data_IF_794777740815
#
_entry.id   IF_794777740815
#
_cell.length_a   1.000
_cell.length_b   1.000
_cell.length_c   1.000
_cell.angle_alpha   90.00
_cell.angle_beta   90.00
_cell.angle_gamma   90.00
#
_symmetry.space_group_name_H-M   'P 1'
#
loop_
_entity.id
_entity.type
_entity.pdbx_description
1 polymer ?
#
# COMPACT_ATOMS: atom_id res chain seq x y z
N UNK A 1 17.89 -22.52 8.27
CA UNK A 1 16.42 -22.24 7.71
C UNK A 1 17.03 -21.77 6.13
N UNK A 2 16.12 -22.09 5.25
CA UNK A 2 16.02 -21.53 3.46
C UNK A 2 15.51 -20.10 3.87
N UNK A 3 16.58 -19.29 3.13
CA UNK A 3 16.35 -17.82 2.81
C UNK A 3 14.49 -17.97 2.50
N UNK A 4 13.78 -17.02 2.63
CA UNK A 4 12.35 -16.68 1.65
C UNK A 4 12.77 -16.62 0.50
N UNK A 5 12.33 -17.07 -0.08
CA UNK A 5 12.60 -17.11 -1.92
C UNK A 5 11.87 -16.07 -2.63
N UNK A 6 11.30 -14.65 -2.01
CA UNK A 6 10.74 -13.88 -2.70
C UNK A 6 11.95 -12.85 -3.04
N UNK A 7 11.79 -12.70 -4.46
CA UNK A 7 12.04 -11.78 -5.39
C UNK A 7 11.85 -10.16 -4.61
N UNK A 8 13.12 -9.44 -4.17
CA UNK A 8 12.91 -8.49 -3.22
C UNK A 8 12.42 -7.09 -4.18
N UNK A 9 11.44 -6.77 -3.81
CA UNK A 9 10.24 -5.73 -4.53
C UNK A 9 11.41 -4.35 -5.31
N UNK A 10 12.66 -4.18 -4.80
CA UNK A 10 13.54 -3.43 -5.14
C UNK A 10 15.05 -4.32 -5.07
N UNK A 11 15.27 -4.49 -6.60
CA UNK A 11 16.45 -4.73 -7.12
C UNK A 11 17.47 -3.27 -7.06
N UNK A 12 18.00 -2.87 -5.91
CA UNK A 12 18.95 -1.60 -6.42
C UNK A 12 19.64 -1.85 -4.59
N UNK A 13 21.28 -1.82 -5.53
CA UNK A 13 22.35 -1.38 -4.64
C UNK A 13 22.48 -0.90 -3.44
N UNK A 14 22.59 -0.88 -2.13
CA UNK A 14 22.70 -0.41 -0.98
C UNK A 14 23.12 0.96 -1.27
N UNK A 15 22.09 1.88 -0.78
CA UNK A 15 22.34 3.26 -0.09
C UNK A 15 21.41 4.61 -1.01
N UNK A 16 20.05 4.08 -1.51
CA UNK A 16 19.24 5.17 -1.58
C UNK A 16 18.00 5.51 -0.88
N UNK A 17 17.73 6.39 -0.69
CA UNK A 17 16.91 7.46 0.26
C UNK A 17 15.88 6.31 0.23
N UNK A 18 14.86 6.12 1.14
CA UNK A 18 13.22 5.63 1.38
C UNK A 18 12.70 6.26 0.21
N UNK A 19 12.03 5.16 -0.68
CA UNK A 19 10.86 5.50 -1.22
C UNK A 19 9.85 6.30 -0.97
N UNK A 20 9.22 7.81 -1.40
CA UNK A 20 8.20 8.31 -1.01
C UNK A 20 6.78 7.80 -1.46
N UNK A 21 6.28 7.37 -0.24
CA UNK A 21 4.94 6.85 -0.76
C UNK A 21 3.77 8.09 -0.37
N UNK A 22 2.97 8.03 -1.27
CA UNK A 22 2.03 9.19 -0.90
C UNK A 22 0.64 8.39 -0.18
N UNK A 23 0.72 8.57 1.08
CA UNK A 23 -0.70 7.99 1.93
C UNK A 23 -2.06 8.70 1.52
N UNK A 24 -2.75 7.80 0.75
CA UNK A 24 -4.46 8.16 0.09
C UNK A 24 -3.95 9.05 -0.87
N UNK A 25 -2.71 9.53 -1.56
CA UNK A 25 -2.29 10.66 -2.06
C UNK A 25 -2.20 11.83 -0.94
N UNK A 26 -1.65 12.96 -1.44
CA UNK A 26 -1.28 13.86 -0.63
C UNK A 26 -2.49 14.61 -0.08
N UNK A 27 -2.73 13.38 1.02
CA UNK A 27 -4.37 13.71 1.72
C UNK A 27 -4.33 15.50 2.75
N UNK A 28 -3.44 15.93 3.29
CA UNK A 28 -3.16 16.90 4.03
C UNK A 28 -3.67 18.45 2.73
N UNK A 29 -3.25 18.30 1.73
CA UNK A 29 -3.20 18.84 0.42
C UNK A 29 -4.83 19.06 -0.25
N UNK A 30 -5.40 17.68 0.09
CA UNK A 30 -6.51 17.58 -0.94
C UNK A 30 -7.12 16.32 -0.07
N UNK A 31 -8.48 15.93 -0.63
CA UNK A 31 -9.43 15.12 -0.10
C UNK A 31 -8.62 13.66 -0.24
N UNK A 32 -8.45 12.67 0.40
CA UNK A 32 -7.86 11.42 0.57
C UNK A 32 -8.92 10.98 -0.52
N UNK A 33 -7.60 9.56 -1.08
CA UNK A 33 -8.33 8.68 -2.20
C UNK A 33 -9.05 9.55 -3.22
N UNK A 34 -8.86 10.74 -3.85
CA UNK A 34 -9.02 11.30 -5.16
C UNK A 34 -8.76 11.46 -5.90
N UNK A 35 -8.81 11.57 -7.30
CA UNK A 35 -7.64 11.95 -8.51
C UNK A 35 -7.02 13.58 -8.26
N UNK A 36 -7.49 14.41 -7.45
CA UNK A 36 -6.68 15.46 -7.10
C UNK A 36 -5.90 15.41 -5.88
N UNK A 37 -5.89 14.65 -5.45
CA UNK A 37 -5.03 13.87 -3.94
C UNK A 37 -3.79 13.35 -4.61
N UNK A 38 -3.75 12.34 -5.96
CA UNK A 38 -3.19 11.19 -6.16
C UNK A 38 -2.05 12.48 -7.29
N UNK A 39 -2.49 13.56 -8.60
CA UNK A 39 -2.17 14.30 -9.24
C UNK A 39 -1.22 14.99 -8.23
N UNK A 40 -1.76 15.92 -6.88
CA UNK A 40 -0.90 16.46 -6.31
C UNK A 40 0.47 15.59 -5.36
N UNK A 41 0.14 14.19 -5.23
CA UNK A 41 1.02 13.39 -4.70
C UNK A 41 2.39 13.20 -5.62
N UNK A 42 2.59 13.56 -7.07
CA UNK A 42 3.07 13.76 -8.19
C UNK A 42 4.11 14.89 -8.14
N UNK A 43 3.05 15.76 -8.15
CA UNK A 43 3.48 17.46 -8.42
C UNK A 43 4.43 17.51 -6.93
N UNK A 44 4.21 16.88 -5.91
CA UNK A 44 5.28 17.10 -4.59
C UNK A 44 6.14 16.06 -4.32
N UNK A 45 6.60 15.29 -5.52
CA UNK A 45 7.90 14.31 -5.84
C UNK A 45 7.40 12.89 -5.30
N UNK A 46 6.21 12.59 -4.99
CA UNK A 46 6.16 11.09 -4.51
C UNK A 46 6.36 10.21 -5.78
N UNK A 47 7.22 9.18 -5.33
CA UNK A 47 7.57 8.33 -6.75
C UNK A 47 6.23 6.93 -6.52
N UNK A 48 5.60 6.83 -5.43
CA UNK A 48 4.58 6.31 -4.86
C UNK A 48 3.34 6.71 -4.52
N UNK A 49 2.44 6.09 -4.86
CA UNK A 49 1.07 6.17 -4.28
C UNK A 49 0.27 5.37 -3.58
N UNK A 50 0.02 5.23 -2.10
CA UNK A 50 -0.91 4.26 -1.78
C UNK A 50 -2.20 4.50 -1.90
N UNK A 51 -3.52 3.67 -1.90
CA UNK A 51 -4.90 4.05 -2.13
C UNK A 51 -5.23 2.35 -2.07
N UNK A 52 -6.69 3.07 -1.01
CA UNK A 52 -7.77 1.90 -0.23
C UNK A 52 -8.55 1.65 -1.76
N UNK A 53 -8.92 0.29 -1.96
CA UNK A 53 -9.15 -0.55 -2.44
C UNK A 53 -10.76 -1.04 -1.59
N UNK A 54 -11.39 -0.79 -2.65
CA UNK A 54 -12.93 -1.63 -2.04
C UNK A 54 -13.99 -2.01 -3.33
N UNK A 55 -15.05 -2.83 -3.15
CA UNK A 55 -15.99 -3.36 -4.03
C UNK A 55 -16.96 -3.32 -3.88
N UNK A 56 -17.99 -2.41 -4.67
CA UNK A 56 -18.90 -1.99 -5.02
C UNK A 56 -20.49 -3.08 -5.13
N UNK A 57 -21.30 -3.34 -4.75
CA UNK A 57 -22.36 -4.16 -5.25
C UNK A 57 -22.65 -4.76 -6.59
N UNK A 58 -22.13 -4.12 -7.88
CA UNK A 58 -22.52 -4.19 -8.74
C UNK A 58 -20.76 -4.73 -9.18
N UNK A 59 -20.04 -4.92 -8.54
CA UNK A 59 -18.86 -5.52 -8.41
C UNK A 59 -16.87 -4.97 -9.14
N UNK A 60 -17.47 -3.14 -8.99
CA UNK A 60 -16.56 -2.60 -9.51
C UNK A 60 -15.62 -1.89 -8.37
N UNK A 61 -14.58 -2.06 -8.48
CA UNK A 61 -13.36 -2.21 -7.14
C UNK A 61 -13.73 -0.24 -7.69
N UNK A 62 -13.84 0.55 -6.14
CA UNK A 62 -13.44 1.56 -5.90
C UNK A 62 -12.63 2.03 -5.14
N UNK A 63 -11.85 3.63 -5.17
CA UNK A 63 -11.04 3.79 -3.83
C UNK A 63 -11.81 4.47 -2.85
N UNK A 64 -11.73 4.02 -1.80
CA UNK A 64 -12.00 4.87 -0.77
C UNK A 64 -11.53 3.93 0.68
N UNK A 65 -11.32 4.62 2.46
CA UNK A 65 -11.01 3.71 2.73
C UNK A 65 -12.36 3.07 3.86
N UNK A 66 -13.14 4.21 3.95
CA UNK A 66 -14.09 3.18 4.97
C UNK A 66 -14.81 2.42 3.97
N UNK A 67 -15.56 1.07 4.50
CA UNK A 67 -16.34 0.45 4.34
C UNK A 67 -17.75 1.10 4.49
N UNK A 68 -18.29 2.49 4.89
CA UNK A 68 -19.05 2.95 4.46
C UNK A 68 -19.32 4.65 4.38
N UNK A 69 -20.09 5.21 3.61
CA UNK A 69 -19.60 6.04 3.77
C UNK A 69 -20.32 7.27 4.52
N UNK A 70 -20.23 8.65 4.39
CA UNK A 70 -20.43 9.61 5.92
C UNK A 70 -22.08 9.63 6.12
N UNK A 71 -22.59 9.04 5.62
CA UNK A 71 -24.35 9.18 5.48
C UNK A 71 -24.66 7.54 6.27
N UNK A 72 -23.47 6.83 6.17
CA UNK A 72 -24.15 5.54 6.78
C UNK A 72 -24.60 4.54 6.00
N UNK A 73 -24.50 4.64 4.61
CA UNK A 73 -24.29 3.66 3.66
C UNK A 73 -23.58 3.02 3.59
N UNK A 74 -23.20 1.96 3.62
CA UNK A 74 -22.28 0.28 2.96
C UNK A 74 -22.46 0.38 1.30
N UNK A 75 -20.69 0.69 1.42
CA UNK A 75 -20.24 0.52 -0.50
C UNK A 75 -20.55 -0.82 -0.64
N UNK A 76 -20.57 -2.00 -0.25
CA UNK A 76 -20.90 -2.55 -0.65
C UNK A 76 -22.24 -3.16 -1.33
N UNK A 77 -22.81 -2.62 -0.28
CA UNK A 77 -24.64 -2.78 -1.04
C UNK A 77 -25.24 -1.64 -2.13
N UNK A 78 -24.39 -0.54 -2.53
CA UNK A 78 -24.31 0.28 -3.39
C UNK A 78 -23.74 0.09 -4.75
N UNK A 79 -24.24 0.62 -6.09
CA UNK A 79 -23.73 0.48 -7.24
C UNK A 79 -22.78 1.78 -7.43
N UNK A 80 -21.76 1.54 -8.39
CA UNK A 80 -21.17 3.12 -8.49
C UNK A 80 -22.26 4.09 -8.84
N UNK A 81 -23.04 3.63 -9.65
CA UNK A 81 -23.75 4.58 -10.32
C UNK A 81 -24.69 5.84 -9.12
N UNK A 82 -24.60 4.84 -7.58
CA UNK A 82 -25.26 5.70 -6.34
C UNK A 82 -23.83 6.47 -5.22
N UNK A 83 -22.47 6.20 -6.08
CA UNK A 83 -21.71 6.45 -5.14
C UNK A 83 -21.47 8.43 -5.06
N UNK A 84 -21.09 8.92 -4.39
CA UNK A 84 -20.52 10.29 -4.76
C UNK A 84 -19.03 10.73 -5.61
N UNK A 85 -19.57 11.55 -7.05
CA UNK A 85 -18.35 11.67 -8.05
C UNK A 85 -17.45 11.95 -7.47
N UNK A 86 -16.56 12.05 -6.74
CA UNK A 86 -15.17 12.30 -5.66
C UNK A 86 -14.31 11.05 -5.28
N UNK A 87 -15.86 9.89 -5.49
CA UNK A 87 -14.89 8.72 -5.43
C UNK A 87 -14.49 8.13 -6.87
N UNK A 88 -13.72 7.89 -6.92
CA UNK A 88 -13.26 6.79 -8.48
C UNK A 88 -13.48 5.80 -7.99
N UNK A 89 -13.46 5.16 -9.30
CA UNK A 89 -13.08 3.74 -9.99
C UNK A 89 -11.06 3.43 -9.48
N UNK A 90 -11.37 2.42 -9.44
CA UNK A 90 -9.81 1.73 -9.24
C UNK A 90 -9.07 2.18 -10.57
N UNK A 91 -10.04 2.02 -11.19
CA UNK A 91 -9.27 1.83 -13.32
C UNK A 91 -8.96 3.64 -13.22
N UNK A 92 -9.81 4.60 -12.88
CA UNK A 92 -9.56 5.47 -12.96
C UNK A 92 -8.31 6.19 -12.27
N UNK A 93 -8.25 5.78 -10.81
CA UNK A 93 -6.90 5.83 -10.00
C UNK A 93 -5.89 5.65 -11.09
N UNK A 94 -5.64 4.65 -11.15
CA UNK A 94 -4.36 4.12 -11.86
C UNK A 94 -4.21 4.57 -13.26
N UNK A 95 -5.14 5.15 -13.85
CA UNK A 95 -4.76 6.13 -14.98
C UNK A 95 -4.39 7.49 -14.81
N UNK A 96 -4.81 7.82 -13.24
CA UNK A 96 -4.25 9.36 -12.88
C UNK A 96 -2.94 8.88 -12.13
N UNK A 97 -2.18 7.68 -11.71
CA UNK A 97 -1.21 7.58 -11.32
C UNK A 97 -0.23 6.83 -12.06
N UNK A 98 -0.48 7.46 -13.65
CA UNK A 98 0.44 6.98 -14.61
C UNK A 98 1.73 7.56 -14.37
N UNK A 99 2.87 6.95 -14.39
CA UNK A 99 4.23 7.55 -13.92
C UNK A 99 4.59 7.45 -12.39
N UNK A 100 3.71 6.63 -11.53
CA UNK A 100 4.26 6.28 -10.22
C UNK A 100 3.98 4.87 -10.28
N UNK A 101 5.00 4.67 -9.43
CA UNK A 101 4.37 3.14 -8.51
C UNK A 101 2.72 3.22 -7.73
N UNK A 102 2.25 2.23 -7.74
CA UNK A 102 1.11 2.02 -6.75
C UNK A 102 1.16 1.01 -5.68
N UNK A 103 1.00 1.39 -3.97
CA UNK A 103 0.48 0.72 -3.86
C UNK A 103 -0.90 0.38 -3.28
N UNK A 104 -1.91 -0.87 -3.90
CA UNK A 104 -3.26 -0.75 -3.61
C UNK A 104 -3.31 -1.67 -2.19
N UNK A 105 -4.44 -0.93 -1.63
CA UNK A 105 -4.62 -1.58 0.01
C UNK A 105 -5.93 -2.48 -0.43
N UNK A 106 -6.19 -3.14 -0.37
CA UNK A 106 -7.54 -4.29 0.34
C UNK A 106 -7.55 -4.38 1.17
N UNK A 107 -9.25 -3.31 1.27
CA UNK A 107 -9.72 -3.32 2.37
C UNK A 107 -10.47 -4.74 2.39
N UNK A 108 -10.39 -5.32 3.20
CA UNK A 108 -11.31 -6.86 2.76
C UNK A 108 -11.31 -7.47 4.71
N UNK A 109 -11.27 -6.46 6.12
CA UNK A 109 -11.19 -7.39 6.90
C UNK A 109 -12.80 -7.78 7.44
N UNK A 110 -12.51 -9.08 8.25
CA UNK A 110 -13.64 -9.80 8.60
C UNK A 110 -14.40 -8.82 9.27
N UNK A 111 -13.92 -8.08 10.32
CA UNK A 111 -15.06 -6.86 10.90
C UNK A 111 -15.58 -5.88 10.48
N UNK A 112 -15.22 -5.89 9.08
CA UNK A 112 -16.21 -4.86 8.06
C UNK A 112 -17.21 -5.34 7.61
N UNK A 113 -18.28 -4.31 7.69
CA UNK A 113 -19.59 -4.35 7.39
C UNK A 113 -19.53 -4.93 5.55
N UNK A 114 -18.57 -4.65 5.26
CA UNK A 114 -18.52 -4.76 3.37
C UNK A 114 -17.70 -6.03 3.33
N UNK A 115 -17.43 -6.86 3.97
CA UNK A 115 -16.25 -8.04 3.93
C UNK A 115 -16.87 -8.98 3.17
N UNK A 116 -16.09 -9.38 1.82
CA UNK A 116 -16.19 -10.23 0.97
C UNK A 116 -14.80 -11.59 1.16
N UNK A 117 -16.13 -12.07 1.66
CA UNK A 117 -15.49 -13.95 1.80
C UNK A 117 -15.25 -14.38 1.09
N UNK A 118 -16.02 -14.60 -0.63
CA UNK A 118 -15.21 -15.09 -1.64
C UNK A 118 -14.09 -14.29 -2.28
N UNK A 119 -13.29 -13.42 -1.73
CA UNK A 119 -12.66 -12.24 -1.77
C UNK A 119 -12.31 -12.02 -3.22
N UNK A 120 -13.81 -11.84 -3.98
CA UNK A 120 -13.69 -11.01 -5.17
C UNK A 120 -12.75 -10.70 -5.38
N UNK A 121 -12.79 -9.29 -4.39
CA UNK A 121 -12.14 -7.84 -4.59
C UNK A 121 -10.73 -8.36 -5.19
N UNK A 122 -10.33 -9.30 -4.60
CA UNK A 122 -8.94 -10.10 -5.05
C UNK A 122 -8.56 -10.20 -6.88
N UNK A 123 -9.53 -10.56 -7.30
CA UNK A 123 -9.41 -11.12 -8.45
C UNK A 123 -10.04 -9.48 -9.25
N UNK A 124 -10.80 -8.80 -8.89
CA UNK A 124 -10.90 -7.42 -9.53
C UNK A 124 -9.09 -6.61 -10.25
N UNK A 125 -9.14 -6.90 -8.32
CA UNK A 125 -7.72 -5.60 -8.81
C UNK A 125 -7.08 -6.55 -9.23
N UNK A 126 -6.57 -8.29 -9.30
CA UNK A 126 -5.49 -8.36 -10.44
C UNK A 126 -5.58 -8.24 -12.08
N UNK A 127 -6.79 -8.24 -12.01
CA UNK A 127 -7.28 -8.11 -13.47
C UNK A 127 -7.40 -6.52 -13.86
N UNK A 128 -7.45 -5.76 -13.15
CA UNK A 128 -6.75 -3.64 -12.80
C UNK A 128 -5.75 -3.82 -13.12
N UNK A 129 -4.86 -4.10 -12.58
CA UNK A 129 -3.30 -4.06 -12.10
C UNK A 129 -2.65 -4.87 -13.71
N UNK A 130 -2.97 -5.70 -14.22
CA UNK A 130 -2.42 -6.44 -15.36
C UNK A 130 -3.24 -5.24 -16.56
N UNK A 131 -4.06 -4.91 -16.56
CA UNK A 131 -5.04 -4.12 -17.67
C UNK A 131 -4.09 -3.11 -17.82
N UNK A 132 -3.64 -1.56 -16.27
CA UNK A 132 -3.34 -0.63 -16.26
C UNK A 132 -1.84 -0.43 -16.02
N UNK A 133 -1.18 -1.16 -15.11
CA UNK A 133 0.55 -0.75 -14.69
C UNK A 133 1.30 -1.73 -14.63
N UNK A 134 0.90 -2.97 -15.01
CA UNK A 134 2.14 -4.08 -14.87
C UNK A 134 2.79 -4.34 -13.25
N UNK A 135 2.90 -6.14 -13.39
CA UNK A 135 3.18 -5.94 -11.71
C UNK A 135 4.12 -5.16 -11.59
N UNK A 136 5.19 -4.96 -12.20
CA UNK A 136 6.68 -4.02 -11.88
C UNK A 136 6.33 -2.57 -11.20
N UNK A 137 5.00 -2.11 -11.42
CA UNK A 137 4.70 -0.77 -11.07
C UNK A 137 3.53 -1.40 -9.67
N UNK A 138 3.56 -2.17 -9.10
CA UNK A 138 2.38 -2.34 -8.40
C UNK A 138 3.03 -3.02 -7.01
N UNK A 139 2.43 -2.95 -5.76
CA UNK A 139 2.25 -3.67 -4.65
C UNK A 139 0.83 -3.70 -4.21
N UNK A 140 0.55 -4.82 -3.98
CA UNK A 140 -0.20 -5.38 -3.14
C UNK A 140 -0.96 -5.17 -1.74
N UNK A 141 -1.02 -5.08 -0.84
CA UNK A 141 -1.20 -4.73 0.58
C UNK A 141 -2.39 -5.04 0.99
N UNK A 142 -2.40 -5.75 2.54
CA UNK A 142 -3.56 -6.12 3.07
C UNK A 142 -3.09 -6.37 4.70
N UNK A 143 -4.37 -5.85 5.71
CA UNK A 143 -4.21 -6.41 6.91
C UNK A 143 -4.47 -8.04 6.79
N UNK A 144 -5.52 -8.62 5.93
CA UNK A 144 -6.23 -10.23 5.96
C UNK A 144 -5.02 -10.80 4.61
N UNK A 145 -4.55 -11.81 5.68
CA UNK A 145 -3.70 -12.54 4.62
C UNK A 145 -4.52 -13.33 3.46
N UNK A 146 -5.61 -14.12 4.06
CA UNK A 146 -6.56 -14.99 3.05
C UNK A 146 -7.06 -13.92 1.57
N UNK A 147 -7.16 -12.30 1.91
CA UNK A 147 -7.10 -11.58 0.91
C UNK A 147 -6.23 -11.82 -0.76
N UNK A 148 -5.06 -11.45 0.67
CA UNK A 148 -3.38 -11.74 -0.61
C UNK A 148 -2.79 -13.10 -0.62
N UNK A 149 -3.46 -14.26 -0.38
CA UNK A 149 -3.44 -15.91 -0.33
C UNK A 149 -4.17 -15.94 -1.75
N UNK A 150 -5.49 -15.27 -2.14
CA UNK A 150 -6.29 -15.38 -2.82
C UNK A 150 -6.01 -14.69 -4.69
N UNK A 151 -5.11 -13.64 -4.23
CA UNK A 151 -4.44 -12.83 -5.63
C UNK A 151 -3.24 -13.36 -5.64
N UNK A 152 -2.46 -13.86 -5.20
CA UNK A 152 -1.42 -15.14 -5.02
C UNK A 152 -1.34 -15.89 -6.21
N UNK A 153 -3.15 -16.40 -5.61
CA UNK A 153 -3.39 -18.02 -6.84
C UNK A 153 -3.98 -17.38 -7.93
N UNK A 154 -4.47 -16.09 -7.69
CA UNK A 154 -4.73 -15.52 -9.41
C UNK A 154 -3.37 -14.91 -10.18
N UNK A 155 -2.56 -14.27 -10.03
CA UNK A 155 -1.58 -13.98 -10.36
C UNK A 155 -0.65 -13.56 -9.05
N UNK A 156 0.37 -14.86 -9.10
CA UNK A 156 1.68 -15.02 -8.49
C UNK A 156 2.74 -14.15 -9.12
N UNK A 157 2.65 -13.11 -9.72
CA UNK A 157 3.75 -12.32 -10.21
C UNK A 157 3.45 -10.45 -9.60
N UNK A 158 1.99 -10.41 -9.30
CA UNK A 158 2.03 -9.20 -8.37
C UNK A 158 2.50 -9.48 -7.11
N UNK A 159 3.24 -8.29 -7.18
CA UNK A 159 4.29 -8.09 -5.70
C UNK A 159 2.78 -7.80 -4.16
N UNK A 160 3.28 -8.59 -3.30
CA UNK A 160 2.75 -8.55 -2.04
C UNK A 160 2.94 -8.28 -0.59
N UNK A 161 2.40 -7.34 -0.26
CA UNK A 161 2.71 -7.13 1.46
C UNK A 161 1.68 -7.09 2.52
N UNK A 162 2.71 -7.86 3.71
CA UNK A 162 1.57 -7.88 4.30
C UNK A 162 1.65 -6.74 6.04
N UNK A 163 0.32 -6.09 5.94
CA UNK A 163 -0.02 -4.95 7.18
C UNK A 163 -0.35 -5.12 8.23
N UNK A 164 0.37 -5.03 9.22
CA UNK A 164 0.24 -4.80 10.39
C UNK A 164 0.40 -3.92 11.77
N UNK A 165 -0.28 -3.74 12.42
CA UNK A 165 -0.42 -2.49 13.38
C UNK A 165 -0.08 -3.08 14.75
N UNK A 166 -0.02 -4.49 15.11
CA UNK A 166 -0.42 -4.86 16.68
C UNK A 166 0.70 -6.48 16.59
N UNK A 167 0.79 -6.73 17.58
CA UNK A 167 1.37 -8.32 17.61
C UNK A 167 3.01 -8.31 17.87
N UNK A 168 3.50 -9.19 17.68
CA UNK A 168 5.27 -9.67 17.57
C UNK A 168 5.86 -9.34 16.02
N UNK A 169 6.47 -8.63 15.76
CA UNK A 169 7.17 -8.22 14.21
C UNK A 169 7.85 -9.60 13.83
N UNK A 170 8.20 -10.19 14.46
CA UNK A 170 9.07 -11.36 14.28
C UNK A 170 8.33 -12.94 13.79
N UNK A 171 6.83 -12.77 14.21
CA UNK A 171 5.61 -13.47 13.86
C UNK A 171 4.86 -13.15 12.35
N UNK A 172 5.12 -11.68 12.29
CA UNK A 172 4.80 -10.78 11.08
C UNK A 172 5.72 -11.24 9.75
N UNK A 173 7.19 -11.22 10.38
CA UNK A 173 7.76 -11.39 9.18
C UNK A 173 7.80 -13.15 9.18
N UNK A 174 8.00 -14.01 9.84
CA UNK A 174 7.69 -15.38 9.38
C UNK A 174 6.15 -15.97 8.72
N UNK A 175 5.11 -14.66 8.54
CA UNK A 175 4.14 -14.94 8.44
C UNK A 175 4.46 -14.53 6.93
N UNK A 176 5.00 -13.45 7.01
CA UNK A 176 4.95 -12.73 5.27
C UNK A 176 6.15 -13.68 4.68
N UNK A 177 6.88 -14.67 5.26
CA UNK A 177 7.65 -16.20 4.19
C UNK A 177 6.83 -16.56 3.75
N UNK A 178 6.05 -17.03 4.77
CA UNK A 178 5.36 -18.54 4.70
C UNK A 178 4.37 -18.44 3.35
N UNK A 179 3.59 -17.14 3.23
CA UNK A 179 2.82 -16.72 2.60
C UNK A 179 3.58 -15.77 1.46
N UNK A 180 4.80 -16.25 0.80
CA UNK A 180 5.61 -15.69 -0.37
C UNK A 180 5.72 -14.59 -0.47
N UNK A 181 5.03 -13.59 0.80
CA UNK A 181 4.88 -11.98 -0.15
C UNK A 181 6.94 -11.47 0.25
N UNK A 182 6.52 -10.28 -0.65
CA UNK A 182 7.90 -9.59 -0.86
C UNK A 182 8.05 -8.46 0.15
N UNK A 183 7.02 -8.00 0.56
CA UNK A 183 7.28 -7.00 1.48
C UNK A 183 6.25 -6.98 2.96
N UNK A 184 6.70 -6.41 3.98
CA UNK A 184 5.87 -5.85 5.26
C UNK A 184 5.80 -4.70 5.39
N UNK A 185 4.36 -4.15 5.43
CA UNK A 185 4.11 -2.65 5.75
C UNK A 185 3.45 -2.69 7.21
N UNK A 186 4.62 -2.64 8.42
CA UNK A 186 4.66 -2.11 9.46
C UNK A 186 3.78 -1.03 10.15
N UNK A 187 3.34 -0.82 10.90
CA UNK A 187 2.88 0.27 11.53
C UNK A 187 3.98 1.05 12.51
N UNK A 188 4.67 2.48 12.28
CA UNK A 188 6.02 3.06 12.23
C UNK A 188 6.24 2.93 13.79
N UNK A 189 5.09 2.66 15.03
CA UNK A 189 5.47 2.81 16.50
C UNK A 189 5.98 1.58 16.59
N UNK A 190 5.79 0.02 15.66
CA UNK A 190 6.35 -1.26 15.69
C UNK A 190 7.87 -1.21 14.76
N UNK A 191 8.22 -0.24 14.61
CA UNK A 191 9.50 -0.30 13.62
C UNK A 191 11.10 0.08 14.59
N UNK A 192 11.56 -0.86 14.96
CA UNK A 192 12.97 -0.46 14.71
C UNK A 192 13.89 -1.23 14.11
N UNK A 193 15.17 -0.69 14.18
CA UNK A 193 16.20 -1.05 13.35
C UNK A 193 16.56 -2.78 13.15
N UNK A 194 16.62 -3.55 14.66
CA UNK A 194 16.72 -4.80 14.39
C UNK A 194 15.26 -5.31 13.55
N UNK A 195 14.17 -4.93 13.50
CA UNK A 195 13.33 -5.28 12.77
C UNK A 195 13.37 -5.23 11.68
N UNK A 196 13.71 -4.17 10.74
CA UNK A 196 14.18 -3.53 9.62
C UNK A 196 15.30 -4.59 8.65
N UNK A 197 16.36 -4.34 9.81
CA UNK A 197 17.62 -5.43 9.35
C UNK A 197 16.98 -6.97 8.97
N UNK A 198 15.87 -7.47 10.44
CA UNK A 198 16.10 -8.97 10.19
C UNK A 198 14.67 -9.48 8.87
N UNK A 199 14.01 -8.05 8.26
CA UNK A 199 12.99 -8.19 7.53
C UNK A 199 14.07 -8.26 6.33
N UNK A 200 14.76 -7.73 6.19
CA UNK A 200 15.56 -7.30 4.84
C UNK A 200 16.52 -8.73 4.90
N UNK A 201 17.22 -9.41 6.01
CA UNK A 201 17.44 -10.73 6.05
C UNK A 201 17.03 -11.70 5.29
N UNK A 202 15.35 -11.93 5.36
CA UNK A 202 14.63 -12.79 4.63
C UNK A 202 14.17 -12.34 3.28
N UNK A 203 14.74 -11.13 3.08
CA UNK A 203 14.26 -10.68 1.71
C UNK A 203 13.52 -9.75 1.25
N UNK A 204 12.46 -9.48 2.80
CA UNK A 204 11.34 -8.79 2.91
C UNK A 204 11.64 -7.34 2.56
N UNK A 205 10.79 -6.48 1.52
CA UNK A 205 11.17 -4.64 1.76
C UNK A 205 10.18 -4.42 3.23
N UNK A 206 10.87 -3.52 3.30
CA UNK A 206 10.11 -2.75 4.45
C UNK A 206 9.50 -1.14 4.59
N UNK A 207 8.36 -1.43 4.08
CA UNK A 207 7.94 0.26 3.64
C UNK A 207 6.78 0.36 5.30
N UNK A 208 7.15 1.46 5.80
CA UNK A 208 6.40 1.94 7.12
C UNK A 208 5.45 2.68 6.61
N UNK A 209 4.46 2.78 7.61
CA UNK A 209 3.28 4.03 7.61
C UNK A 209 2.71 4.38 9.10
N UNK A 210 1.88 5.41 9.45
CA UNK A 210 2.00 6.78 8.60
C UNK A 210 2.89 7.32 9.29
N UNK A 211 3.89 8.14 8.80
CA UNK A 211 5.12 8.49 8.79
C UNK A 211 4.80 10.45 8.57
N UNK A 212 4.77 11.09 9.32
CA UNK A 212 4.25 12.58 8.94
C UNK A 212 5.93 13.58 10.35
N UNK A 213 6.40 13.32 10.85
CA UNK A 213 7.59 13.77 11.24
C UNK A 213 8.59 13.56 10.90
N UNK A 214 9.01 15.22 10.45
CA UNK A 214 10.39 14.70 9.60
C UNK A 214 11.71 13.98 10.59
N UNK A 215 11.80 14.05 11.77
CA UNK A 215 12.73 13.62 12.66
C UNK A 215 12.97 12.15 12.70
N UNK A 216 11.68 11.59 12.53
CA UNK A 216 11.03 10.16 12.51
C UNK A 216 11.67 9.72 10.74
N UNK A 217 11.79 10.71 9.76
CA UNK A 217 11.58 10.07 8.62
C UNK A 217 12.90 9.72 8.69
N UNK A 218 13.72 10.65 9.66
CA UNK A 218 15.45 10.17 9.46
C UNK A 218 15.79 8.80 9.80
N UNK A 219 15.15 8.99 11.01
CA UNK A 219 15.70 7.66 11.91
C UNK A 219 15.10 6.40 10.76
N UNK A 220 14.04 6.44 10.61
CA UNK A 220 13.70 5.35 9.63
C UNK A 220 14.63 5.18 8.40
N UNK A 221 15.24 6.15 7.43
CA UNK A 221 16.19 6.54 6.46
C UNK A 221 17.42 5.93 7.28
N UNK A 222 17.72 6.24 8.74
CA UNK A 222 18.72 5.30 9.12
C UNK A 222 18.95 4.37 9.47
N UNK A 223 17.84 3.86 9.59
CA UNK A 223 17.50 1.90 9.99
C UNK A 223 17.33 1.39 8.51
N UNK A 224 17.42 2.29 7.36
CA UNK A 224 17.29 1.44 5.85
C UNK A 224 15.99 1.08 5.53
N UNK A 225 14.99 1.39 6.02
CA UNK A 225 13.69 1.07 5.43
C UNK A 225 13.43 1.29 3.48
N UNK A 226 12.80 0.78 3.22
CA UNK A 226 12.54 0.62 1.90
C UNK A 226 11.99 1.69 0.90
N UNK A 227 10.50 2.12 2.11
CA UNK A 227 9.77 3.00 1.39
C UNK A 227 8.82 3.75 2.60
N UNK A 228 8.56 5.01 2.96
CA UNK A 228 7.88 6.02 4.13
C UNK A 228 6.77 6.68 3.31
N UNK A 229 5.62 5.79 3.71
CA UNK A 229 4.37 6.20 3.86
C UNK A 229 3.88 7.26 4.53
N UNK A 230 3.29 8.65 4.00
CA UNK A 230 2.85 9.97 4.82
C UNK A 230 1.87 9.92 4.21
N UNK A 231 1.35 11.13 4.50
CA UNK A 231 0.25 12.46 4.29
C UNK A 231 1.45 13.79 4.04
N UNK A 232 2.06 13.68 3.98
CA UNK A 232 2.83 14.97 4.45
C UNK A 232 4.11 14.67 2.70
N UNK A 233 3.63 14.32 1.52
CA UNK A 233 5.28 13.46 0.48
C UNK A 233 5.95 14.69 0.05
N UNK A 234 5.29 16.02 -0.45
CA UNK A 234 6.36 16.94 -0.05
C UNK A 234 7.16 17.41 1.32
N UNK A 235 7.34 17.46 2.34
CA UNK A 235 8.23 17.23 3.48
C UNK A 235 8.57 15.85 3.74
N UNK A 236 8.57 15.07 3.04
CA UNK A 236 9.05 13.94 3.33
C UNK A 236 10.08 13.80 2.15
N UNK A 237 9.96 14.23 0.78
CA UNK A 237 11.06 14.65 -0.49
C UNK A 237 12.03 15.81 0.22
N UNK A 238 11.71 16.61 0.77
CA UNK A 238 12.77 17.57 1.26
C UNK A 238 13.34 17.08 2.15
N UNK A 239 13.03 16.26 3.19
CA UNK A 239 14.15 15.94 4.26
C UNK A 239 14.81 14.76 3.84
N UNK A 240 14.59 13.84 2.55
CA UNK A 240 14.58 13.04 2.48
C UNK A 240 15.95 13.54 1.05
N UNK A 241 16.14 14.16 0.22
CA UNK A 241 17.00 14.82 -0.38
C UNK A 241 18.12 15.52 0.06
N UNK A 242 17.87 15.86 1.50
CA UNK A 242 18.57 16.46 2.67
C UNK A 242 20.04 15.23 2.97
N UNK A 243 19.14 14.26 2.97
CA UNK A 243 20.29 13.00 3.26
C UNK A 243 21.39 12.31 2.16
N UNK A 244 20.31 12.85 0.82
CA UNK A 244 21.61 12.41 -0.22
C UNK A 244 22.80 13.37 -0.56
N UNK A 245 22.22 14.48 -0.13
CA UNK A 245 23.47 15.86 -0.25
C UNK A 245 24.83 15.95 0.59
#
# INVERSE_FOLDING_TARGET
MAACGAKRWKTVAMASAPTVIAHRGAREAAQENTLPAFRLAREFGAEWVELDARRTADGVVVVHHDAQLADGRVLAELTVDELPEFIPSLAEALEECHGMGVNIEIKNLPSDPDYDADHLVSEAVAGLVQAYLGPERTIVSSFNIDTLDRLYAVDPTIPLAYLFAIGDPAMAIARACAHEMTAIHPYDPLVTASLVERAQDEGLAVNVWTVNDPERMKVLAGFGVDGICTDVPDVARDVLDTLEA
#
